data_IF_926992551376
#
_entry.id   IF_926992551376
#
_cell.length_a   1.000
_cell.length_b   1.000
_cell.length_c   1.000
_cell.angle_alpha   90.00
_cell.angle_beta   90.00
_cell.angle_gamma   90.00
#
_symmetry.space_group_name_H-M   'P 1'
#
loop_
_entity.id
_entity.type
_entity.pdbx_description
1 polymer ?
#
# COMPACT_ATOMS: atom_id res chain seq x y z
N UNK A 1 -2.19 -26.07 17.73
CA UNK A 1 -0.46 -26.09 17.78
C UNK A 1 -0.85 -24.70 17.06
N UNK A 2 -0.34 -23.22 17.99
CA UNK A 2 -0.49 -22.20 17.07
C UNK A 2 0.72 -22.05 16.29
N UNK A 3 0.85 -21.18 14.75
CA UNK A 3 2.28 -20.37 14.78
C UNK A 3 2.98 -19.64 15.32
N UNK A 4 4.33 -20.12 15.57
CA UNK A 4 4.53 -18.95 16.73
C UNK A 4 5.33 -17.87 15.36
N UNK A 5 4.70 -16.88 15.57
CA UNK A 5 4.91 -15.74 14.84
C UNK A 5 6.49 -14.83 15.22
N UNK A 6 7.69 -15.21 14.48
CA UNK A 6 9.15 -14.74 15.03
C UNK A 6 9.12 -13.50 14.59
N UNK A 7 8.29 -12.43 15.67
CA UNK A 7 8.77 -10.97 15.89
C UNK A 7 9.87 -10.51 15.47
N UNK A 8 11.02 -9.96 15.12
CA UNK A 8 12.41 -8.91 15.75
C UNK A 8 12.18 -8.00 15.80
N UNK A 9 12.64 -7.22 17.49
CA UNK A 9 12.29 -5.91 17.42
C UNK A 9 13.78 -5.21 16.73
N UNK A 10 13.43 -3.66 16.42
CA UNK A 10 14.09 -3.06 15.15
C UNK A 10 15.25 -2.48 16.07
N UNK A 11 16.38 -3.41 15.33
CA UNK A 11 17.99 -2.89 15.66
C UNK A 11 18.61 -2.43 14.36
N UNK A 12 19.24 -1.60 13.67
CA UNK A 12 19.79 -1.51 12.66
C UNK A 12 20.91 -3.05 11.99
N UNK A 13 20.58 -3.09 11.44
CA UNK A 13 20.76 -4.59 10.25
C UNK A 13 20.31 -4.14 8.86
N UNK A 14 21.50 -3.93 8.38
CA UNK A 14 21.06 -4.25 6.40
C UNK A 14 20.75 -5.58 6.46
N UNK A 15 20.04 -5.99 6.09
CA UNK A 15 19.41 -7.23 6.17
C UNK A 15 18.35 -7.10 5.04
N UNK A 16 18.26 -8.05 3.64
CA UNK A 16 17.06 -8.05 2.66
C UNK A 16 16.38 -9.06 3.45
N UNK A 17 15.01 -8.95 3.91
CA UNK A 17 14.54 -10.18 4.69
C UNK A 17 13.10 -10.74 4.01
N UNK A 18 12.98 -11.88 3.16
CA UNK A 18 12.19 -12.76 2.08
C UNK A 18 11.86 -13.61 3.89
N UNK A 19 10.29 -13.85 3.33
CA UNK A 19 9.51 -14.89 4.47
C UNK A 19 8.64 -15.47 3.44
N UNK A 20 8.61 -17.08 3.94
CA UNK A 20 8.14 -18.00 2.84
C UNK A 20 7.05 -18.90 4.00
N UNK A 21 6.24 -18.88 3.68
CA UNK A 21 5.19 -20.07 4.30
C UNK A 21 4.77 -21.13 3.64
N UNK A 22 4.68 -22.25 4.20
CA UNK A 22 3.80 -23.58 3.62
C UNK A 22 2.92 -23.67 4.92
N UNK A 23 1.59 -24.85 3.92
CA UNK A 23 0.61 -25.42 4.78
C UNK A 23 1.27 -26.66 4.92
N UNK A 24 2.38 -27.16 4.69
CA UNK A 24 3.22 -28.69 4.31
C UNK A 24 3.28 -28.65 6.19
N UNK A 25 3.64 -30.64 6.18
CA UNK A 25 4.21 -30.11 7.75
C UNK A 25 6.39 -30.22 7.15
N UNK A 26 6.65 -29.21 7.90
CA UNK A 26 8.45 -29.05 7.66
C UNK A 26 9.17 -30.46 7.60
N UNK A 27 9.35 -30.33 6.68
CA UNK A 27 10.68 -32.11 7.14
C UNK A 27 11.80 -31.13 7.99
N UNK A 28 12.39 -32.45 9.29
CA UNK A 28 13.33 -31.65 10.23
C UNK A 28 14.31 -31.11 9.97
N UNK A 29 14.94 -30.03 9.83
CA UNK A 29 16.56 -29.80 9.22
C UNK A 29 17.44 -30.57 9.73
N UNK A 30 17.98 -31.06 9.29
CA UNK A 30 19.46 -32.17 9.43
C UNK A 30 20.66 -31.41 9.78
N UNK A 31 20.71 -30.23 9.92
CA UNK A 31 21.80 -29.14 9.90
C UNK A 31 21.53 -27.75 10.12
N UNK A 32 22.20 -26.87 10.74
CA UNK A 32 22.24 -25.43 10.61
C UNK A 32 22.92 -24.97 9.70
N UNK A 33 22.69 -23.84 9.22
CA UNK A 33 22.87 -23.24 7.82
C UNK A 33 24.60 -22.80 8.50
N UNK A 34 25.43 -23.17 7.33
CA UNK A 34 26.88 -22.66 8.19
C UNK A 34 26.79 -20.84 8.08
N UNK A 35 27.39 -20.16 8.95
CA UNK A 35 27.98 -18.94 9.01
C UNK A 35 28.61 -18.16 8.07
N UNK A 36 28.14 -17.80 7.22
CA UNK A 36 29.32 -17.04 6.23
C UNK A 36 28.27 -16.44 4.69
N UNK A 37 29.18 -15.53 4.54
CA UNK A 37 28.48 -14.98 3.30
C UNK A 37 27.93 -15.37 1.95
N UNK A 38 27.22 -15.93 2.25
CA UNK A 38 26.27 -16.85 1.00
C UNK A 38 26.08 -15.85 -0.12
N UNK A 39 26.30 -15.64 -0.85
CA UNK A 39 25.68 -15.43 -2.00
C UNK A 39 24.33 -15.34 -2.45
N UNK A 40 23.64 -14.22 -2.35
CA UNK A 40 22.66 -13.71 -2.37
C UNK A 40 21.43 -14.92 -3.40
N UNK A 41 21.92 -15.03 -4.49
CA UNK A 41 21.37 -16.47 -5.55
C UNK A 41 21.37 -17.65 -4.63
N UNK A 42 21.89 -18.30 -4.14
CA UNK A 42 21.95 -19.74 -3.68
C UNK A 42 20.47 -19.32 -2.34
N UNK A 43 20.53 -18.43 -1.49
CA UNK A 43 19.23 -18.48 -0.48
C UNK A 43 17.92 -19.20 -1.31
N UNK A 44 17.78 -18.31 -2.19
CA UNK A 44 16.66 -18.05 -3.10
C UNK A 44 16.01 -19.40 -3.58
N UNK A 45 16.64 -19.95 -4.25
CA UNK A 45 17.06 -21.53 -4.30
C UNK A 45 16.50 -22.82 -3.48
N UNK A 46 17.01 -22.64 -2.31
CA UNK A 46 16.68 -22.91 -1.56
C UNK A 46 15.52 -23.00 -0.71
N UNK A 47 14.91 -21.67 -0.54
CA UNK A 47 13.71 -21.54 -0.33
C UNK A 47 12.84 -22.25 -1.09
N UNK A 48 12.99 -21.79 -2.20
CA UNK A 48 11.67 -22.82 -3.27
C UNK A 48 11.62 -23.89 -3.51
N UNK A 49 12.92 -24.84 -3.22
CA UNK A 49 12.82 -26.16 -2.92
C UNK A 49 12.16 -26.52 -2.34
N UNK A 50 11.27 -25.98 -1.09
CA UNK A 50 10.64 -26.02 -0.23
C UNK A 50 8.99 -26.19 -0.52
N UNK A 51 8.94 -25.74 -1.79
CA UNK A 51 7.77 -25.24 -2.39
C UNK A 51 6.52 -24.11 -1.14
N UNK A 52 7.45 -23.26 -0.93
CA UNK A 52 5.84 -22.50 -0.04
C UNK A 52 4.63 -22.21 -0.68
N UNK A 53 3.60 -22.09 -0.46
CA UNK A 53 2.48 -21.57 -1.12
C UNK A 53 2.73 -19.96 -1.44
N UNK A 54 3.34 -19.24 -0.78
CA UNK A 54 3.86 -17.68 -0.66
C UNK A 54 4.91 -17.27 -0.07
N UNK A 55 5.65 -16.07 -1.42
CA UNK A 55 6.68 -15.55 -0.65
C UNK A 55 6.43 -14.23 -0.35
N UNK A 56 6.78 -13.85 0.53
CA UNK A 56 6.70 -12.29 1.23
C UNK A 56 8.14 -11.40 0.60
N UNK A 57 7.81 -10.25 0.21
CA UNK A 57 9.08 -9.82 -0.75
C UNK A 57 8.71 -8.45 -0.03
N UNK A 58 9.71 -8.57 1.13
CA UNK A 58 9.96 -7.40 1.99
C UNK A 58 11.19 -6.61 2.35
N UNK A 59 12.02 -6.33 0.91
CA UNK A 59 13.01 -5.79 0.71
C UNK A 59 12.70 -4.30 0.69
N UNK A 60 13.48 -3.15 0.74
CA UNK A 60 13.72 -1.98 0.31
C UNK A 60 13.10 -2.07 -0.95
N UNK A 61 12.12 -1.01 -1.25
CA UNK A 61 11.89 -0.78 -2.61
C UNK A 61 12.78 -0.25 -3.78
N UNK A 62 14.12 0.13 -3.96
CA UNK A 62 14.96 0.01 -4.62
C UNK A 62 15.90 -1.39 -4.44
N UNK A 63 15.34 -2.22 -4.30
CA UNK A 63 15.96 -3.86 -4.40
C UNK A 63 15.02 -4.65 -4.82
N UNK A 64 13.55 -4.31 -4.55
CA UNK A 64 12.52 -5.11 -4.93
C UNK A 64 12.43 -5.46 -5.97
N UNK A 65 12.38 -4.48 -7.12
CA UNK A 65 11.89 -5.34 -8.73
C UNK A 65 13.63 -5.90 -9.26
N UNK A 66 14.50 -5.99 -8.24
CA UNK A 66 15.52 -7.07 -8.78
C UNK A 66 15.34 -8.59 -8.27
N UNK A 67 14.68 -8.28 -6.81
CA UNK A 67 14.61 -9.61 -6.17
C UNK A 67 12.89 -10.14 -6.58
N UNK A 68 12.27 -9.49 -6.97
CA UNK A 68 11.01 -9.90 -7.47
C UNK A 68 11.33 -10.56 -8.91
N UNK A 69 11.99 -10.35 -9.54
CA UNK A 69 12.51 -10.88 -10.86
C UNK A 69 13.05 -12.11 -10.71
N UNK A 70 14.01 -11.93 -9.64
CA UNK A 70 14.77 -13.80 -9.54
C UNK A 70 13.95 -14.46 -8.93
N UNK A 71 12.66 -14.05 -8.24
CA UNK A 71 11.97 -15.04 -7.61
C UNK A 71 11.50 -15.72 -8.78
N UNK A 72 10.56 -15.18 -9.51
CA UNK A 72 10.05 -15.27 -10.54
C UNK A 72 10.68 -16.34 -11.75
N UNK A 73 11.94 -16.23 -11.75
CA UNK A 73 12.44 -17.39 -12.69
C UNK A 73 12.55 -18.42 -11.92
N UNK A 74 11.80 -18.37 -10.37
CA UNK A 74 11.69 -19.80 -9.91
C UNK A 74 10.62 -19.97 -9.87
N UNK A 75 9.61 -19.57 -10.70
CA UNK A 75 7.81 -20.02 -11.02
C UNK A 75 7.27 -19.71 -9.33
N UNK A 76 7.22 -18.79 -8.39
CA UNK A 76 6.85 -19.24 -7.08
C UNK A 76 5.19 -18.99 -7.71
N UNK A 77 4.50 -19.19 -6.84
CA UNK A 77 2.84 -19.70 -7.23
C UNK A 77 2.06 -17.97 -6.48
N UNK A 78 3.09 -17.82 -5.30
CA UNK A 78 2.36 -16.56 -5.06
C UNK A 78 3.56 -15.64 -4.90
N UNK A 79 3.47 -13.98 -4.89
CA UNK A 79 4.48 -12.76 -4.10
C UNK A 79 3.44 -12.15 -3.81
N UNK A 80 4.07 -11.62 -2.57
CA UNK A 80 2.92 -10.52 -1.80
C UNK A 80 4.17 -9.83 -1.20
N UNK A 81 3.76 -8.47 -1.73
CA UNK A 81 4.76 -6.82 -1.97
C UNK A 81 4.45 -5.90 -1.08
N UNK A 82 5.79 -5.51 -0.42
CA UNK A 82 5.26 -4.37 0.59
C UNK A 82 5.49 -3.35 -0.01
N UNK A 83 5.00 -1.93 0.31
CA UNK A 83 4.80 -0.78 -0.56
C UNK A 83 5.69 0.25 -0.67
N UNK A 84 6.03 1.12 -1.64
CA UNK A 84 5.67 1.08 -3.22
C UNK A 84 6.14 -0.08 -3.89
N UNK A 85 5.03 -0.77 -4.30
CA UNK A 85 5.65 -1.85 -5.53
C UNK A 85 7.26 -2.46 -5.99
N UNK A 86 7.53 -0.93 -6.64
CA UNK A 86 8.87 -0.75 -6.38
C UNK A 86 9.15 0.66 -6.50
N UNK A 87 10.43 1.21 -6.62
CA UNK A 87 11.20 2.30 -6.56
C UNK A 87 12.36 2.25 -6.54
N UNK A 88 13.38 2.81 -7.78
CA UNK A 88 14.40 2.96 -8.01
C UNK A 88 15.60 3.87 -7.43
N UNK A 89 14.43 4.58 -6.67
CA UNK A 89 15.36 5.97 -5.95
C UNK A 89 15.03 6.00 -4.64
N UNK A 90 13.77 6.11 -3.89
CA UNK A 90 12.55 6.19 -2.43
C UNK A 90 11.74 6.28 -2.47
N UNK A 91 10.68 6.31 -1.68
CA UNK A 91 9.40 5.79 -2.05
C UNK A 91 8.72 7.25 -1.97
N UNK A 92 9.57 8.25 -1.89
CA UNK A 92 9.55 9.96 -1.67
C UNK A 92 9.72 10.32 -3.11
N UNK A 93 10.46 9.75 -4.02
CA UNK A 93 11.17 10.33 -5.42
C UNK A 93 10.47 8.70 -6.52
N UNK A 94 9.69 8.54 -6.40
CA UNK A 94 8.30 7.44 -7.30
C UNK A 94 8.47 8.08 -8.91
N UNK A 95 8.85 7.41 -9.73
CA UNK A 95 9.30 8.09 -11.16
C UNK A 95 8.49 7.19 -12.54
N UNK A 96 8.48 8.11 -13.16
CA UNK A 96 7.63 7.06 -14.18
C UNK A 96 7.69 5.91 -14.59
N UNK A 97 9.16 5.77 -14.74
CA UNK A 97 10.15 4.53 -15.29
C UNK A 97 9.68 3.63 -13.95
N UNK A 98 9.11 3.30 -12.76
CA UNK A 98 9.24 2.42 -12.00
C UNK A 98 7.42 1.98 -12.12
N UNK A 99 6.58 2.66 -12.52
CA UNK A 99 5.47 2.53 -12.95
C UNK A 99 5.63 1.47 -14.40
N UNK A 100 6.71 1.70 -15.28
CA UNK A 100 6.62 0.79 -16.16
C UNK A 100 7.39 0.06 -15.49
N UNK A 101 8.56 -0.28 -14.94
CA UNK A 101 9.51 -2.06 -14.26
C UNK A 101 8.29 -2.90 -13.46
N UNK A 102 6.69 -1.75 -12.86
CA UNK A 102 6.40 -2.60 -12.10
C UNK A 102 5.02 -3.15 -12.70
N UNK A 103 4.59 -2.88 -14.16
CA UNK A 103 3.61 -3.08 -15.29
C UNK A 103 4.54 -4.52 -15.64
N UNK A 104 5.62 -4.16 -16.53
CA UNK A 104 6.59 -5.58 -16.38
C UNK A 104 6.85 -6.53 -15.81
N UNK A 105 7.32 -6.46 -14.39
CA UNK A 105 7.16 -7.12 -13.29
C UNK A 105 5.69 -7.74 -12.92
N UNK A 106 4.30 -7.67 -13.30
CA UNK A 106 3.87 -7.44 -12.95
C UNK A 106 2.65 -8.79 -14.38
N UNK A 107 3.31 -8.04 -15.58
CA UNK A 107 2.71 -9.12 -16.60
C UNK A 107 3.38 -9.79 -16.66
N UNK A 108 4.56 -10.11 -16.35
CA UNK A 108 5.75 -11.23 -16.26
C UNK A 108 4.96 -12.46 -15.04
N UNK A 109 4.51 -11.87 -14.18
CA UNK A 109 4.14 -12.79 -12.84
C UNK A 109 2.43 -13.34 -13.43
N UNK A 110 1.66 -12.43 -14.18
CA UNK A 110 0.47 -12.85 -14.68
C UNK A 110 0.56 -14.06 -15.93
N UNK A 111 1.59 -13.90 -16.83
CA UNK A 111 1.77 -15.08 -17.90
C UNK A 111 2.86 -16.27 -17.39
N UNK A 112 2.67 -16.21 -15.92
CA UNK A 112 3.53 -17.30 -15.05
C UNK A 112 2.25 -18.21 -14.69
N UNK A 113 1.11 -17.37 -14.07
CA UNK A 113 0.20 -18.00 -13.18
C UNK A 113 0.61 -17.48 -11.98
N UNK A 114 1.38 -16.48 -11.70
CA UNK A 114 1.79 -16.28 -9.81
C UNK A 114 0.81 -14.84 -9.76
N UNK A 115 0.27 -15.47 -8.83
CA UNK A 115 -0.96 -14.93 -8.03
C UNK A 115 0.23 -13.64 -7.28
N UNK A 116 -0.09 -12.09 -7.53
CA UNK A 116 0.63 -11.09 -7.13
C UNK A 116 -0.21 -9.99 -5.68
N UNK A 117 -0.09 -10.15 -4.75
CA UNK A 117 -0.67 -9.45 -3.82
C UNK A 117 0.27 -8.04 -2.97
N UNK A 118 -0.50 -7.12 -2.42
CA UNK A 118 -0.15 -5.50 -1.92
C UNK A 118 0.02 -5.52 -0.44
N UNK A 119 0.98 -5.14 0.67
CA UNK A 119 0.63 -4.82 1.85
C UNK A 119 0.39 -3.00 1.86
N UNK A 120 -0.95 -3.05 1.40
CA UNK A 120 -1.20 -1.84 1.90
C UNK A 120 -2.12 -1.97 3.27
N UNK A 121 -1.38 -2.19 4.52
CA UNK A 121 -1.63 -1.95 5.60
C UNK A 121 -2.93 -1.11 6.23
N UNK A 122 -2.51 0.24 5.75
CA UNK A 122 -3.79 0.88 6.12
C UNK A 122 -4.93 0.88 6.18
N UNK A 123 -5.66 0.01 5.24
CA UNK A 123 -6.90 -0.38 4.82
C UNK A 123 -7.12 -1.54 5.98
N UNK A 124 -6.65 -1.46 7.11
CA UNK A 124 -6.47 -2.44 7.95
C UNK A 124 -6.56 -2.15 9.78
N UNK A 125 -5.93 -0.35 9.39
CA UNK A 125 -6.47 0.00 10.56
C UNK A 125 -8.25 -0.30 10.84
N UNK A 126 -8.40 0.01 11.97
CA UNK A 126 -9.96 0.50 12.67
C UNK A 126 -10.67 0.99 12.61
N UNK A 127 -9.66 2.65 11.76
CA UNK A 127 -10.93 3.29 11.32
C UNK A 127 -10.97 3.64 10.10
N UNK A 128 -10.22 2.82 8.73
CA UNK A 128 -10.69 2.40 7.26
C UNK A 128 -11.97 0.99 7.54
N UNK A 129 -11.75 0.00 8.47
CA UNK A 129 -12.63 -1.30 8.82
C UNK A 129 -14.18 -0.45 9.14
N UNK A 130 -13.97 0.24 10.26
CA UNK A 130 -15.20 1.02 11.17
C UNK A 130 -16.13 1.92 9.93
N UNK A 131 -15.01 2.56 8.81
CA UNK A 131 -15.41 3.48 7.84
C UNK A 131 -16.01 2.84 6.66
N UNK A 132 -15.71 1.57 6.15
CA UNK A 132 -16.15 0.68 5.40
C UNK A 132 -17.52 0.31 6.35
N UNK A 133 -17.59 -0.46 7.53
CA UNK A 133 -18.87 -0.58 7.82
C UNK A 133 -20.04 0.01 7.98
N UNK A 134 -19.73 1.09 8.26
CA UNK A 134 -20.91 2.67 8.67
C UNK A 134 -21.64 2.95 7.29
N UNK A 135 -20.58 3.01 6.14
CA UNK A 135 -20.87 3.51 4.62
C UNK A 135 -21.95 2.23 4.50
N UNK A 136 -21.75 1.19 4.34
CA UNK A 136 -22.43 -0.19 4.32
C UNK A 136 -23.80 -0.25 5.06
N UNK A 137 -24.01 0.17 6.47
CA UNK A 137 -24.89 -0.11 6.52
C UNK A 137 -25.56 1.48 6.88
N UNK A 138 -25.30 2.23 6.53
CA UNK A 138 -25.80 3.75 6.39
C UNK A 138 -26.18 3.93 5.21
N UNK A 139 -26.17 3.17 4.46
CA UNK A 139 -26.33 3.24 2.96
C UNK A 139 -26.27 4.86 2.54
N UNK A 140 -24.58 5.47 2.77
CA UNK A 140 -23.94 6.69 2.56
C UNK A 140 -24.16 6.62 0.81
N UNK A 141 -24.27 5.76 -0.29
CA UNK A 141 -23.94 5.90 -1.36
C UNK A 141 -22.57 6.18 -1.72
N UNK A 142 -22.15 6.83 -2.76
CA UNK A 142 -20.91 6.60 -3.24
C UNK A 142 -20.54 7.97 -3.62
N UNK A 143 -19.21 8.01 -2.81
CA UNK A 143 -18.16 9.00 -3.05
C UNK A 143 -18.51 10.28 -4.11
N UNK A 144 -18.73 11.48 -3.83
CA UNK A 144 -18.52 12.55 -4.63
C UNK A 144 -17.75 13.69 -4.94
N UNK A 145 -16.86 13.60 -3.48
CA UNK A 145 -15.91 14.51 -3.36
C UNK A 145 -14.75 14.11 -2.41
N UNK A 146 -13.59 13.98 -2.24
CA UNK A 146 -12.31 13.95 -1.43
C UNK A 146 -11.26 14.98 -1.17
N UNK A 147 -11.09 15.21 -0.15
CA UNK A 147 -10.16 15.77 0.37
C UNK A 147 -8.80 15.59 1.66
N UNK A 148 -7.32 15.21 1.23
CA UNK A 148 -6.68 14.83 1.94
C UNK A 148 -5.42 15.91 1.99
N UNK A 149 -4.74 15.54 3.24
CA UNK A 149 -3.28 16.24 4.05
C UNK A 149 -2.80 15.28 4.20
N UNK A 150 -1.57 14.96 3.41
CA UNK A 150 -0.38 13.78 3.97
C UNK A 150 0.80 14.04 4.03
N UNK A 151 1.52 13.54 4.95
CA UNK A 151 2.82 13.02 5.18
C UNK A 151 3.82 12.05 3.58
N UNK A 152 4.37 12.42 3.06
CA UNK A 152 4.92 11.27 2.27
C UNK A 152 5.29 10.08 2.80
N UNK A 153 5.19 10.05 4.36
CA UNK A 153 5.43 8.61 5.01
C UNK A 153 4.40 7.71 4.40
N UNK A 154 3.21 8.49 4.34
CA UNK A 154 1.48 7.89 3.87
C UNK A 154 1.11 7.91 3.07
N UNK A 155 2.35 8.74 1.95
CA UNK A 155 1.28 9.05 0.58
C UNK A 155 1.05 7.97 -0.15
N UNK A 156 1.82 6.44 -0.65
CA UNK A 156 1.20 5.58 -1.40
C UNK A 156 -0.04 5.07 -0.17
N UNK A 157 -0.16 5.35 1.14
CA UNK A 157 -1.31 4.82 1.83
C UNK A 157 -2.55 5.37 1.42
N UNK A 158 -2.53 7.01 1.19
CA UNK A 158 -3.39 8.06 1.24
C UNK A 158 -4.19 7.60 -0.38
N UNK A 159 -3.16 7.43 -1.61
CA UNK A 159 -3.66 6.92 -2.51
C UNK A 159 -4.33 5.30 -2.74
N UNK A 160 -3.96 4.94 -2.10
CA UNK A 160 -4.66 3.49 -1.94
C UNK A 160 -5.96 3.64 -0.98
N UNK A 161 -6.07 4.46 0.16
CA UNK A 161 -7.23 4.23 0.56
C UNK A 161 -8.21 5.45 -0.50
N UNK A 162 -7.74 6.34 -1.30
CA UNK A 162 -8.81 6.85 -2.24
C UNK A 162 -9.46 6.20 -3.17
N UNK A 163 -8.49 5.19 -3.93
CA UNK A 163 -8.84 3.51 -4.72
C UNK A 163 -9.94 2.69 -3.36
N UNK A 164 -9.52 2.51 -2.40
CA UNK A 164 -10.24 1.54 -1.53
C UNK A 164 -11.76 2.23 -1.15
N UNK A 165 -12.10 3.58 -1.09
CA UNK A 165 -13.06 3.97 -0.62
C UNK A 165 -14.28 4.90 -1.81
N UNK A 166 -13.42 4.82 -2.92
CA UNK A 166 -13.87 5.18 -4.14
C UNK A 166 -13.71 4.79 -4.92
N UNK A 167 -13.17 5.32 -6.45
CA UNK A 167 -12.51 4.14 -7.24
C UNK A 167 -11.09 4.61 -8.03
N UNK A 168 -10.51 3.89 -8.57
CA UNK A 168 -9.26 4.26 -9.52
C UNK A 168 -9.81 6.17 -9.53
N UNK A 169 -8.47 6.47 -10.05
CA UNK A 169 -8.09 8.07 -10.10
C UNK A 169 -7.93 7.77 -11.81
N UNK A 170 -8.83 8.49 -12.63
CA UNK A 170 -8.62 8.28 -14.25
C UNK A 170 -7.91 9.68 -14.81
N UNK A 171 -7.90 10.73 -14.18
CA UNK A 171 -7.48 12.15 -14.75
C UNK A 171 -6.97 12.88 -13.31
N UNK A 172 -5.30 13.59 -13.65
CA UNK A 172 -5.13 14.67 -12.44
C UNK A 172 -4.82 15.68 -12.94
N UNK A 173 -4.38 16.67 -12.60
CA UNK A 173 -3.52 17.79 -12.45
C UNK A 173 -2.66 17.99 -11.03
N UNK A 174 -1.46 18.32 -11.48
CA UNK A 174 -0.59 18.83 -10.33
C UNK A 174 0.17 19.96 -10.43
N UNK A 175 0.69 20.54 -8.97
CA UNK A 175 1.44 21.68 -8.92
C UNK A 175 2.32 20.99 -7.64
N UNK A 176 3.85 21.55 -8.19
CA UNK A 176 4.98 20.97 -7.26
C UNK A 176 5.39 22.65 -6.32
N UNK A 177 5.77 22.33 -5.55
CA UNK A 177 6.69 23.75 -4.57
C UNK A 177 8.27 23.51 -4.85
N UNK A 178 8.75 24.73 -4.88
CA UNK A 178 10.25 24.45 -5.47
C UNK A 178 11.49 24.25 -4.86
N UNK A 179 10.41 24.23 -3.58
CA UNK A 179 11.84 23.60 -2.28
C UNK A 179 11.46 22.58 -2.00
N UNK A 180 12.54 21.77 -1.98
CA UNK A 180 12.20 19.90 -0.97
C UNK A 180 12.48 20.85 0.52
N UNK A 181 11.70 19.95 1.38
CA UNK A 181 11.70 19.98 2.48
C UNK A 181 11.54 18.96 3.50
N UNK A 182 11.79 18.72 4.38
CA UNK A 182 11.99 17.97 5.62
C UNK A 182 13.55 17.32 6.02
N UNK A 183 13.50 16.64 7.29
CA UNK A 183 14.67 16.47 7.99
C UNK A 183 14.73 14.76 7.39
N UNK A 184 14.10 13.88 7.25
CA UNK A 184 14.12 12.24 7.30
C UNK A 184 13.73 12.28 5.88
N UNK A 185 12.54 12.96 5.32
CA UNK A 185 12.04 12.37 4.04
C UNK A 185 12.03 14.20 3.11
N UNK A 186 13.55 14.40 3.21
CA UNK A 186 13.03 15.54 2.17
C UNK A 186 12.18 15.42 0.95
N UNK A 187 10.83 15.95 0.23
CA UNK A 187 10.50 16.14 -0.97
C UNK A 187 9.65 17.31 -1.46
N UNK A 188 9.83 17.58 -2.37
CA UNK A 188 8.53 19.27 -2.56
C UNK A 188 7.18 18.80 -2.47
N UNK A 189 6.60 19.70 -1.74
CA UNK A 189 5.19 19.77 -1.77
C UNK A 189 4.58 19.63 -3.06
N UNK A 190 3.73 18.74 -3.38
CA UNK A 190 2.67 18.76 -4.05
C UNK A 190 1.16 18.64 -3.83
N UNK A 191 0.58 19.76 -4.76
CA UNK A 191 -0.92 19.51 -4.43
C UNK A 191 -1.11 18.83 -5.73
N UNK A 192 -2.03 17.95 -5.68
CA UNK A 192 -2.75 17.27 -7.08
C UNK A 192 -4.31 17.01 -6.86
N UNK A 193 -5.11 17.99 -8.23
CA UNK A 193 -6.48 17.64 -8.26
C UNK A 193 -6.46 16.59 -9.41
N UNK A 194 -7.87 15.69 -8.85
CA UNK A 194 -7.99 14.44 -9.52
C UNK A 194 -9.94 14.45 -9.78
N UNK A 195 -10.00 13.16 -10.67
CA UNK A 195 -11.31 12.64 -11.17
C UNK A 195 -10.94 11.35 -10.67
N UNK A 196 -12.11 10.60 -10.39
CA UNK A 196 -11.74 9.27 -10.07
C UNK A 196 -12.94 8.97 -11.63
N UNK A 197 -13.13 7.43 -11.41
CA UNK A 197 -13.58 6.74 -12.50
C UNK A 197 -15.02 7.07 -12.28
N UNK A 198 -15.84 7.20 -11.16
CA UNK A 198 -17.57 7.38 -11.19
C UNK A 198 -17.65 8.67 -10.98
N UNK A 199 -16.60 9.92 -11.49
CA UNK A 199 -16.74 11.04 -11.58
C UNK A 199 -16.45 12.01 -10.06
N UNK A 200 -15.66 11.23 -8.88
CA UNK A 200 -15.92 11.92 -7.86
C UNK A 200 -14.72 13.06 -8.13
N UNK A 201 -14.64 14.23 -7.34
CA UNK A 201 -13.58 15.00 -7.48
C UNK A 201 -12.56 15.28 -6.24
N UNK A 202 -11.30 15.30 -6.73
CA UNK A 202 -10.68 15.47 -5.38
C UNK A 202 -9.29 16.30 -5.28
N UNK A 203 -8.60 16.45 -4.07
CA UNK A 203 -7.72 16.74 -3.54
C UNK A 203 -6.90 16.76 -2.64
N UNK A 204 -5.58 15.75 -3.49
CA UNK A 204 -4.45 15.36 -2.23
C UNK A 204 -3.33 16.37 -2.21
N UNK A 205 -2.74 16.98 -0.71
CA UNK A 205 -1.83 17.59 -0.89
C UNK A 205 -0.65 16.88 -0.34
N UNK A 206 0.67 16.55 -1.09
CA UNK A 206 1.51 15.74 -0.36
C UNK A 206 2.53 16.76 0.22
N UNK A 207 2.76 16.24 1.31
CA UNK A 207 4.26 17.21 2.09
C UNK A 207 5.14 16.70 2.87
N UNK A 208 6.41 17.19 3.33
CA UNK A 208 7.48 16.01 4.35
C UNK A 208 7.31 17.04 5.37
N UNK A 209 6.51 18.33 5.60
CA UNK A 209 6.74 19.39 6.95
C UNK A 209 5.52 18.97 7.92
N UNK A 210 4.95 17.86 7.84
CA UNK A 210 3.84 17.41 8.64
C UNK A 210 4.95 16.62 10.08
N UNK A 211 4.76 17.41 11.21
CA UNK A 211 5.75 16.78 12.22
C UNK A 211 5.10 15.95 12.90
N UNK A 212 5.93 14.66 13.41
CA UNK A 212 5.81 13.19 13.24
C UNK A 212 5.13 13.20 15.06
N UNK A 213 4.44 14.45 15.74
CA UNK A 213 3.83 14.13 16.86
C UNK A 213 2.13 14.13 16.38
N UNK A 214 1.95 14.86 15.12
CA UNK A 214 0.25 15.32 14.68
C UNK A 214 0.06 14.05 13.98
N UNK A 215 -1.26 14.62 14.22
CA UNK A 215 -1.92 13.64 12.31
C UNK A 215 -0.82 13.76 11.20
N UNK A 216 -0.57 12.84 10.49
CA UNK A 216 0.64 12.74 9.50
C UNK A 216 -0.51 11.77 8.08
N UNK A 217 -1.47 11.81 8.11
CA UNK A 217 -2.71 11.75 7.39
C UNK A 217 -4.02 12.40 7.92
N UNK A 218 -4.76 13.28 6.80
CA UNK A 218 -6.07 13.52 6.97
C UNK A 218 -6.87 13.61 5.65
N UNK A 219 -7.78 12.56 5.76
CA UNK A 219 -8.75 12.37 4.54
C UNK A 219 -10.50 12.57 4.89
N UNK A 220 -10.61 13.53 4.25
CA UNK A 220 -11.93 12.99 4.15
C UNK A 220 -12.96 12.76 3.10
N UNK A 221 -13.86 11.94 2.84
CA UNK A 221 -14.60 11.64 2.19
C UNK A 221 -15.80 11.66 2.43
N UNK A 222 -16.39 12.88 1.31
CA UNK A 222 -17.80 13.08 0.99
C UNK A 222 -18.67 12.29 0.23
N UNK A 223 -19.81 11.44 1.17
CA UNK A 223 -20.45 10.51 -0.02
C UNK A 223 -22.37 11.18 -0.33
N UNK A 224 -22.81 10.96 -1.04
CA UNK A 224 -24.30 11.40 -1.19
C UNK A 224 -24.92 11.48 -0.38
N UNK A 225 -25.03 10.18 0.86
CA UNK A 225 -25.52 10.64 2.16
C UNK A 225 -24.94 10.75 3.47
N UNK A 226 -23.69 11.07 3.46
CA UNK A 226 -22.81 11.08 4.30
C UNK A 226 -21.36 11.87 4.21
N UNK A 227 -20.88 12.03 5.08
CA UNK A 227 -19.31 12.23 4.89
C UNK A 227 -18.73 11.68 6.56
N UNK A 228 -17.36 10.86 6.20
CA UNK A 228 -16.27 10.63 6.98
C UNK A 228 -15.34 11.55 6.98
N UNK A 229 -14.54 11.50 7.88
CA UNK A 229 -12.96 12.58 7.98
C UNK A 229 -12.17 11.30 8.60
N UNK A 230 -11.58 10.78 8.38
CA UNK A 230 -9.94 9.82 8.79
C UNK A 230 -8.82 10.77 9.55
N UNK A 231 -9.14 10.83 10.50
CA UNK A 231 -8.04 11.61 11.19
C UNK A 231 -6.99 11.19 11.73
N UNK A 232 -5.75 10.58 10.80
CA UNK A 232 -4.78 9.73 11.30
C UNK A 232 -5.00 8.20 11.96
N UNK A 233 -4.38 7.45 12.06
CA UNK A 233 -4.14 5.97 12.61
C UNK A 233 -4.96 5.85 14.06
N UNK A 234 -4.13 6.34 14.62
CA UNK A 234 -4.44 7.05 15.80
C UNK A 234 -5.07 7.86 16.63
N UNK A 235 -5.94 8.80 15.58
CA UNK A 235 -6.81 9.64 15.85
C UNK A 235 -8.46 9.04 15.91
N UNK A 236 -9.22 10.35 16.00
CA UNK A 236 -10.80 10.24 15.96
C UNK A 236 -11.11 10.00 14.65
N UNK A 237 -12.30 9.31 14.18
CA UNK A 237 -13.01 9.23 13.03
C UNK A 237 -14.27 10.06 13.45
N UNK A 238 -14.86 11.21 12.61
CA UNK A 238 -15.74 11.71 12.82
C UNK A 238 -16.44 11.61 11.35
N UNK A 239 -18.14 11.44 11.93
CA UNK A 239 -18.99 10.70 10.78
C UNK A 239 -20.06 11.87 10.38
N UNK A 240 -20.54 12.41 9.87
CA UNK A 240 -22.02 13.38 9.29
C UNK A 240 -22.64 12.51 8.84
N UNK A 241 -23.91 12.06 9.09
CA UNK A 241 -25.34 11.40 8.93
C UNK A 241 -25.74 12.17 8.14
N UNK A 242 -26.00 12.32 7.10
CA UNK A 242 -27.43 13.49 6.10
C UNK A 242 -28.72 13.17 6.23
N UNK A 243 -28.54 11.57 6.41
CA UNK A 243 -30.22 10.94 6.54
C UNK A 243 -30.69 11.16 8.14
N UNK A 244 -29.77 11.09 8.99
CA UNK A 244 -30.27 11.34 10.30
C UNK A 244 -29.97 12.75 10.95
N UNK A 245 -29.12 13.46 10.51
CA UNK A 245 -28.98 14.89 10.77
C UNK A 245 -27.83 14.51 12.29
N UNK A 246 -26.88 13.37 12.13
CA UNK A 246 -26.39 13.33 13.39
C UNK A 246 -24.93 13.46 12.89
N UNK A 247 -23.97 13.93 14.00
CA UNK A 247 -22.84 14.20 13.78
C UNK A 247 -21.86 13.62 14.75
N UNK A 248 -21.16 12.42 14.67
CA UNK A 248 -20.65 11.59 15.52
C UNK A 248 -18.90 11.40 15.33
N UNK A 249 -18.63 11.45 17.20
CA UNK A 249 -16.81 10.96 16.73
C UNK A 249 -16.86 9.87 17.58
N UNK A 250 -16.08 9.03 16.56
CA UNK A 250 -15.49 7.54 17.01
C UNK A 250 -13.80 7.50 17.26
N UNK A 251 -13.73 7.19 18.87
CA UNK A 251 -12.51 6.81 19.25
C UNK A 251 -12.40 5.55 19.37
N UNK A 252 -12.00 5.26 18.14
CA UNK A 252 -11.90 3.67 18.18
C UNK A 252 -10.67 3.30 18.67
N UNK A 253 -9.35 4.03 19.08
CA UNK A 253 -7.90 3.83 19.27
C UNK A 253 -7.69 4.08 20.32
N UNK A 254 -8.78 5.01 21.67
CA UNK A 254 -7.56 5.52 22.80
C UNK A 254 -6.76 4.96 23.72
N UNK A 255 -6.85 3.33 23.70
CA UNK A 255 -6.47 2.92 24.44
C UNK A 255 -5.14 2.04 24.03
N UNK A 256 -4.89 2.34 22.81
CA UNK A 256 -3.47 1.98 21.59
C UNK A 256 -2.90 3.30 21.27
N UNK A 257 -1.65 2.70 21.25
CA UNK A 257 -0.64 4.22 20.52
C UNK A 257 -0.55 4.07 18.84
N UNK A 258 -0.34 4.86 18.57
CA UNK A 258 -0.23 4.50 16.58
C UNK A 258 0.36 3.32 16.51
N UNK A 259 1.71 3.17 17.02
CA UNK A 259 2.77 2.06 16.52
C UNK A 259 2.39 1.03 17.13
N UNK A 260 1.33 0.83 18.04
CA UNK A 260 0.75 -0.51 18.10
C UNK A 260 -0.05 -0.37 16.96
N UNK A 261 -1.38 0.37 16.49
CA UNK A 261 -2.43 0.08 15.76
C UNK A 261 -1.45 -0.20 14.34
N UNK A 262 -0.34 0.53 13.79
CA UNK A 262 0.28 0.20 12.54
C UNK A 262 0.86 -1.17 13.03
N UNK A 263 1.76 -2.09 14.18
CA UNK A 263 1.89 -3.12 13.80
C UNK A 263 0.84 -4.26 14.17
N UNK A 264 -0.39 -4.14 14.56
CA UNK A 264 -1.42 -4.49 14.30
C UNK A 264 -2.25 -4.70 12.99
N UNK A 265 -1.96 -3.63 12.25
CA UNK A 265 -2.33 -3.78 10.92
C UNK A 265 -1.47 -4.49 9.99
N UNK A 266 -0.68 -4.50 10.42
CA UNK A 266 0.48 -5.61 9.32
C UNK A 266 -0.29 -7.36 10.11
N UNK A 267 -0.21 -7.32 11.44
CA UNK A 267 -1.14 -8.48 11.71
C UNK A 267 -2.42 -8.68 10.32
N UNK A 268 -3.25 -8.05 11.11
CA UNK A 268 -4.53 -8.10 10.09
C UNK A 268 -4.89 -8.35 8.73
N UNK A 269 -3.47 -7.69 8.19
CA UNK A 269 -3.71 -7.51 6.74
C UNK A 269 -2.91 -9.30 6.09
N UNK A 270 -2.03 -9.32 7.07
CA UNK A 270 -1.57 -11.03 6.82
C UNK A 270 -2.51 -12.13 7.09
N UNK A 271 -3.15 -11.74 7.72
CA UNK A 271 -4.33 -13.15 8.40
C UNK A 271 -5.69 -12.65 7.13
N UNK A 272 -5.49 -11.52 6.82
CA UNK A 272 -6.86 -11.47 5.78
C UNK A 272 -6.26 -12.30 4.44
N UNK A 273 -4.85 -11.85 4.77
CA UNK A 273 -4.27 -12.78 3.13
C UNK A 273 -4.20 -14.16 3.35
N UNK A 274 -4.31 -14.69 4.39
CA UNK A 274 -3.68 -16.17 4.70
C UNK A 274 -5.43 -16.76 4.57
N UNK A 275 -5.97 -16.03 5.17
CA UNK A 275 -7.65 -16.41 5.14
C UNK A 275 -7.98 -16.28 3.78
N UNK A 276 -8.05 -15.79 2.81
CA UNK A 276 -8.38 -15.78 1.42
C UNK A 276 -7.64 -16.87 0.76
N UNK A 277 -6.46 -17.37 1.43
CA UNK A 277 -5.97 -18.57 0.42
C UNK A 277 -6.39 -19.73 0.88
N UNK A 278 -6.91 -19.85 2.19
CA UNK A 278 -7.70 -20.72 2.85
C UNK A 278 -8.97 -21.04 2.25
N UNK A 279 -9.75 -20.14 1.61
CA UNK A 279 -10.82 -19.98 1.24
C UNK A 279 -10.98 -20.27 -0.33
N UNK A 280 -9.70 -20.14 -1.01
CA UNK A 280 -9.45 -20.12 -2.23
C UNK A 280 -10.30 -18.65 -2.86
N UNK A 281 -9.89 -17.86 -2.12
CA UNK A 281 -10.13 -16.09 -2.85
C UNK A 281 -9.00 -15.69 -3.33
N UNK A 282 -9.49 -14.20 -4.04
CA UNK A 282 -8.47 -13.56 -4.69
C UNK A 282 -8.08 -12.82 -3.39
N UNK A 283 -6.70 -12.35 -3.27
CA UNK A 283 -6.26 -11.81 -2.13
C UNK A 283 -6.77 -10.25 -2.10
N UNK A 284 -7.22 -10.09 -0.58
CA UNK A 284 -7.69 -8.74 -0.33
C UNK A 284 -7.39 -7.17 -1.01
N UNK A 285 -6.25 -7.24 -1.23
CA UNK A 285 -5.33 -6.48 -2.05
C UNK A 285 -4.54 -7.09 -3.18
N UNK A 286 -4.69 -7.04 -4.16
CA UNK A 286 -4.19 -7.10 -5.48
C UNK A 286 -2.97 -7.13 -6.15
N UNK A 287 -1.71 -7.55 -6.55
CA UNK A 287 -1.13 -6.94 -7.03
C UNK A 287 -1.25 -5.42 -7.75
N UNK A 288 -2.29 -5.43 -8.05
CA UNK A 288 -2.25 -4.24 -9.64
C UNK A 288 -2.67 -3.06 -8.76
N UNK A 289 -3.08 -3.51 -7.16
CA UNK A 289 -3.48 -2.05 -6.78
C UNK A 289 -2.14 -1.25 -6.20
N UNK A 290 -0.86 -2.28 -6.17
CA UNK A 290 0.26 -1.77 -6.02
C UNK A 290 0.78 -0.52 -7.51
N UNK A 291 0.43 -1.13 -8.88
CA UNK A 291 0.74 -0.81 -9.84
C UNK A 291 -0.18 0.39 -10.01
N UNK A 292 -1.64 0.35 -9.66
CA UNK A 292 -2.54 1.31 -9.61
C UNK A 292 -2.23 3.04 -9.05
N UNK A 293 -1.09 2.60 -7.73
CA UNK A 293 -0.80 3.43 -6.61
C UNK A 293 0.43 4.50 -7.91
N UNK A 294 1.26 3.55 -8.26
CA UNK A 294 2.35 4.02 -9.29
C UNK A 294 2.03 4.62 -10.20
N UNK A 295 0.70 4.05 -11.20
CA UNK A 295 0.20 4.87 -12.21
C UNK A 295 -0.44 6.00 -11.66
N UNK A 296 -0.71 6.46 -10.35
CA UNK A 296 -1.14 8.02 -9.85
C UNK A 296 0.65 8.18 -9.76
N UNK A 297 1.44 8.20 -8.96
CA UNK A 297 2.53 8.74 -8.46
C UNK A 297 3.39 8.94 -10.42
N UNK A 298 3.22 8.02 -11.45
CA UNK A 298 3.92 8.93 -12.78
C UNK A 298 3.29 9.90 -12.95
N UNK A 299 1.69 9.50 -13.22
CA UNK A 299 0.54 11.01 -13.29
C UNK A 299 1.16 12.05 -13.22
N UNK A 300 1.37 11.95 -11.65
CA UNK A 300 1.86 13.53 -10.98
C UNK A 300 2.76 14.00 -12.02
N UNK A 301 3.83 13.16 -11.66
CA UNK A 301 5.54 13.49 -11.83
C UNK A 301 5.26 14.52 -13.77
N UNK A 302 4.31 13.14 -14.80
CA UNK A 302 4.03 14.18 -16.21
C UNK A 302 3.14 15.05 -16.04
N UNK A 303 2.24 15.27 -15.17
CA UNK A 303 1.62 16.81 -15.14
C UNK A 303 2.00 17.71 -14.63
N UNK A 304 3.18 17.73 -13.49
CA UNK A 304 3.78 18.52 -13.20
C UNK A 304 5.31 19.09 -14.29
N UNK A 305 5.91 17.96 -15.11
CA UNK A 305 6.75 18.01 -16.26
C UNK A 305 6.33 19.19 -17.48
N UNK A 306 4.98 18.77 -17.80
CA UNK A 306 4.12 18.97 -18.87
C UNK A 306 3.07 19.94 -18.80
N UNK A 307 2.53 20.60 -17.12
CA UNK A 307 2.26 21.33 -16.68
C UNK A 307 0.49 21.83 -17.39
N UNK A 308 -0.18 20.39 -17.61
CA UNK A 308 -1.17 19.95 -18.16
C UNK A 308 -1.75 18.76 -17.10
N UNK A 309 -3.09 18.93 -17.32
CA UNK A 309 -3.91 17.23 -16.70
C UNK A 309 -3.34 16.41 -17.42
N UNK A 310 -3.29 14.81 -16.90
CA UNK A 310 -2.67 13.72 -17.27
C UNK A 310 -3.98 12.80 -17.13
N UNK A 311 -4.61 11.91 -18.27
CA UNK A 311 -5.68 10.92 -18.48
C UNK A 311 -4.97 9.47 -17.98
N UNK A 312 -5.09 8.65 -17.01
CA UNK A 312 -4.23 7.53 -16.56
C UNK A 312 -4.83 6.80 -17.54
N UNK A 313 -5.95 6.74 -17.83
CA UNK A 313 -6.26 5.10 -18.90
C UNK A 313 -5.50 4.94 -20.55
N UNK A 314 -5.34 6.93 -20.83
CA UNK A 314 -4.95 6.28 -22.51
C UNK A 314 -3.08 6.75 -22.54
N UNK A 315 -2.68 7.31 -21.33
CA UNK A 315 -1.55 7.89 -21.28
C UNK A 315 -0.69 6.54 -20.50
N UNK A 316 -0.98 6.30 -19.66
CA UNK A 316 -0.48 5.37 -18.55
C UNK A 316 -1.08 4.15 -18.29
N UNK A 317 -1.47 3.29 -19.16
CA UNK A 317 -2.08 2.33 -19.41
C UNK A 317 -1.89 1.03 -18.76
N UNK A 318 -2.83 0.26 -17.70
CA UNK A 318 -2.48 -0.92 -16.57
C UNK A 318 -2.22 -2.23 -17.48
N UNK A 319 -2.48 -2.59 -18.86
CA UNK A 319 -2.81 -3.30 -18.96
C UNK A 319 -1.73 -4.75 -18.81
N UNK A 320 -2.07 -5.64 -17.88
CA UNK A 320 -1.61 -7.11 -17.79
C UNK A 320 -1.63 -7.96 -18.35
#
# INVERSE_FOLDING_TARGET
MSPKAIISPASRVKKTSIWATTTAPRPKPTRSPPNSAAKHSTHWRLLLAWSPDSVFVLTRETERLAAANALLELKPKRLFFEKPLVSAHSQEDVREEDFTDARTLLQKADAQGCETAMIFNYRFFDQPLKAKELIAQRHFGRVVNITGLVHYACWSHAIDLVHHFADPIVELTALQGQNARGDKMAAHDVTTAFRTGHDATGTLIGTSMLNWTFPLLELTFNFEQGRIHIRDLDGDMEVLDHQSGRHETHAIARDRSRWQQYDDSFVKSILAYLESLRQGQPPPVPGIAGLQELQVEAAIKRSIAHKRPVDLASELPLEL
#
